data_IF_614836948655
#
_entry.id   IF_614836948655
#
_cell.length_a   1.000
_cell.length_b   1.000
_cell.length_c   1.000
_cell.angle_alpha   90.00
_cell.angle_beta   90.00
_cell.angle_gamma   90.00
#
_symmetry.space_group_name_H-M   'P 1'
#
loop_
_entity.id
_entity.type
_entity.pdbx_description
1 polymer ?
#
# COMPACT_ATOMS: atom_id res chain seq x y z
N UNK A 1 0.00 17.59 19.72
CA UNK A 1 0.30 17.77 18.57
C UNK A 1 0.72 16.42 18.46
N UNK A 2 0.59 15.42 17.94
CA UNK A 2 1.17 14.52 17.78
C UNK A 2 1.86 14.47 16.50
N UNK A 3 2.99 14.80 16.62
CA UNK A 3 3.96 13.85 15.36
C UNK A 3 3.97 13.06 14.42
N UNK A 4 3.76 12.78 13.31
CA UNK A 4 3.70 12.02 12.42
C UNK A 4 5.26 12.18 12.18
N UNK A 5 5.76 11.32 12.30
CA UNK A 5 7.59 11.11 13.14
C UNK A 5 8.14 11.35 11.70
N UNK A 6 7.62 11.14 10.14
CA UNK A 6 7.88 11.02 9.07
C UNK A 6 7.47 12.15 8.48
N UNK A 7 6.11 13.05 8.51
CA UNK A 7 5.44 13.18 7.66
C UNK A 7 5.97 14.62 7.32
N UNK A 8 6.42 15.76 8.05
CA UNK A 8 7.40 16.66 7.56
C UNK A 8 8.48 16.34 6.49
N UNK A 9 8.58 14.93 6.61
CA UNK A 9 9.82 14.57 5.37
C UNK A 9 9.53 14.46 3.86
N UNK A 10 7.91 13.89 3.80
CA UNK A 10 7.72 13.58 2.90
C UNK A 10 6.07 14.08 2.26
N UNK A 11 5.75 14.80 3.06
CA UNK A 11 4.09 15.71 2.65
C UNK A 11 4.29 16.21 1.31
N UNK A 12 5.55 16.90 0.99
CA UNK A 12 5.66 17.98 -0.25
C UNK A 12 5.82 17.09 -1.17
N UNK A 13 6.29 15.76 -1.71
CA UNK A 13 6.20 14.63 -2.27
C UNK A 13 5.20 14.43 -3.06
N UNK A 14 4.09 13.98 -1.54
CA UNK A 14 2.56 13.65 -1.70
C UNK A 14 2.00 14.61 -2.33
N UNK A 15 1.94 16.14 -1.68
CA UNK A 15 1.40 16.96 -2.16
C UNK A 15 1.69 17.66 -3.50
N UNK A 16 2.96 17.39 -4.22
CA UNK A 16 3.21 17.88 -5.38
C UNK A 16 1.82 16.82 -6.48
N UNK A 17 1.84 15.88 -5.82
CA UNK A 17 0.88 14.55 -6.68
C UNK A 17 -0.68 15.62 -6.50
N UNK A 18 -0.92 15.73 -5.24
CA UNK A 18 -2.31 16.38 -5.30
C UNK A 18 -2.62 17.42 -6.07
N UNK A 19 -1.54 18.74 -5.98
CA UNK A 19 -2.06 19.81 -6.89
C UNK A 19 -1.80 19.66 -8.34
N UNK A 20 -1.18 18.43 -9.09
CA UNK A 20 -1.30 18.34 -9.83
C UNK A 20 -2.82 18.49 -10.51
N UNK A 21 -2.91 18.90 -11.37
CA UNK A 21 -4.41 18.98 -12.39
C UNK A 21 -4.84 17.68 -13.49
N UNK A 22 -4.87 16.69 -12.70
CA UNK A 22 -4.77 15.45 -13.70
C UNK A 22 -6.10 14.97 -13.60
N UNK A 23 -6.56 15.10 -15.14
CA UNK A 23 -8.42 14.74 -15.78
C UNK A 23 -8.60 13.35 -15.25
N UNK A 24 -7.64 12.33 -14.86
CA UNK A 24 -8.21 10.86 -14.78
C UNK A 24 -7.77 10.60 -12.94
N UNK A 25 -8.89 9.68 -12.29
CA UNK A 25 -8.20 9.28 -11.09
C UNK A 25 -7.36 7.85 -10.84
N UNK A 26 -7.10 7.34 -11.97
CA UNK A 26 -6.07 6.61 -12.46
C UNK A 26 -4.99 7.36 -12.66
N UNK A 27 -4.78 7.89 -13.24
CA UNK A 27 -3.29 8.84 -13.24
C UNK A 27 -2.66 9.26 -11.96
N UNK A 28 -4.07 9.94 -11.23
CA UNK A 28 -3.41 10.13 -9.90
C UNK A 28 -2.62 9.24 -9.05
N UNK A 29 -4.18 7.61 -8.76
CA UNK A 29 -3.74 6.69 -8.24
C UNK A 29 -1.95 6.04 -8.71
N UNK A 30 -1.81 5.98 -10.07
CA UNK A 30 -0.65 5.78 -10.97
C UNK A 30 0.24 6.61 -10.30
N UNK A 31 0.55 7.82 -10.42
CA UNK A 31 1.38 8.43 -9.55
C UNK A 31 1.26 8.59 -7.78
N UNK A 32 0.50 8.16 -7.26
CA UNK A 32 0.67 7.94 -5.50
C UNK A 32 1.71 6.42 -5.81
N UNK A 33 0.84 5.63 -6.49
CA UNK A 33 1.53 4.06 -6.26
C UNK A 33 3.26 4.07 -6.35
N UNK A 34 3.36 5.16 -8.19
CA UNK A 34 5.26 5.27 -7.84
C UNK A 34 5.99 5.99 -7.23
N UNK A 35 5.32 7.01 -6.75
CA UNK A 35 6.16 8.15 -5.16
C UNK A 35 6.15 7.26 -4.38
N UNK A 36 5.19 5.95 -4.03
CA UNK A 36 5.17 5.00 -2.72
C UNK A 36 6.32 4.25 -3.04
N UNK A 37 6.38 3.51 -4.41
CA UNK A 37 7.80 2.79 -5.13
C UNK A 37 8.34 3.21 -4.88
N UNK A 38 9.10 4.44 -5.12
CA UNK A 38 10.28 5.21 -5.05
C UNK A 38 10.70 5.46 -3.74
N UNK A 39 9.78 6.18 -2.45
CA UNK A 39 9.98 5.81 -1.19
C UNK A 39 10.63 4.74 -0.57
N UNK A 40 9.64 3.77 -0.87
CA UNK A 40 10.10 2.71 -0.43
C UNK A 40 11.20 2.02 -0.80
N UNK A 41 11.76 2.78 -1.87
CA UNK A 41 13.16 1.72 -2.64
C UNK A 41 12.88 0.62 -3.12
N UNK A 42 11.69 0.13 -4.05
CA UNK A 42 11.53 -0.95 -4.69
C UNK A 42 10.49 -0.85 -6.01
N UNK A 43 11.29 -1.79 -6.93
CA UNK A 43 11.12 -1.75 -8.06
C UNK A 43 10.25 -2.93 -9.10
N UNK A 44 9.30 -3.20 -8.48
CA UNK A 44 8.30 -4.54 -8.93
C UNK A 44 8.34 -4.35 -10.60
N UNK A 45 8.31 -5.34 -11.29
CA UNK A 45 7.76 -6.04 -12.42
C UNK A 45 6.90 -5.55 -12.37
N UNK A 46 5.73 -4.41 -13.31
CA UNK A 46 4.41 -4.59 -13.68
C UNK A 46 4.16 -3.63 -15.25
N UNK A 47 2.78 -4.67 -15.66
CA UNK A 47 2.48 -4.06 -17.05
C UNK A 47 0.99 -3.20 -16.71
N UNK A 48 0.77 -2.41 -17.28
CA UNK A 48 -0.31 -1.69 -17.60
C UNK A 48 -1.71 -2.78 -18.79
N UNK A 49 -2.22 -3.06 -18.63
CA UNK A 49 -3.40 -3.67 -19.65
C UNK A 49 -3.83 -2.58 -20.52
N UNK A 50 -4.26 -2.68 -21.91
CA UNK A 50 -5.12 -2.06 -22.86
C UNK A 50 -6.34 -2.44 -22.60
N UNK A 51 -6.56 -3.14 -22.26
CA UNK A 51 -8.12 -4.16 -21.91
C UNK A 51 -8.46 -4.63 -21.01
N UNK A 52 -9.47 -4.85 -20.14
CA UNK A 52 -9.68 -6.02 -18.97
C UNK A 52 -9.92 -7.34 -19.74
N UNK A 53 -8.33 -7.63 -18.66
CA UNK A 53 -8.34 -9.06 -18.82
C UNK A 53 -8.93 -10.43 -17.81
N UNK A 54 -9.95 -11.14 -18.40
CA UNK A 54 -10.71 -12.12 -17.99
C UNK A 54 -9.82 -13.01 -17.63
N UNK A 55 -9.98 -13.08 -15.98
CA UNK A 55 -9.14 -14.19 -15.31
C UNK A 55 -9.94 -15.52 -15.16
N UNK A 56 -10.92 -15.96 -16.00
CA UNK A 56 -12.07 -16.98 -15.40
C UNK A 56 -11.41 -17.90 -15.74
N UNK A 57 -10.77 -18.20 -16.58
CA UNK A 57 -9.87 -19.72 -17.04
C UNK A 57 -8.88 -19.68 -17.17
N UNK A 58 -8.04 -18.42 -16.03
CA UNK A 58 -7.21 -18.46 -15.99
C UNK A 58 -6.52 -19.21 -14.77
N UNK A 59 -6.06 -20.03 -14.11
CA UNK A 59 -5.98 -20.24 -12.47
C UNK A 59 -4.62 -20.04 -12.49
N UNK A 60 -3.53 -20.17 -13.00
CA UNK A 60 -1.94 -19.69 -12.71
C UNK A 60 -2.29 -17.95 -12.37
N UNK A 61 -3.11 -17.47 -12.39
CA UNK A 61 -3.24 -15.96 -12.10
C UNK A 61 -3.91 -16.10 -10.81
N UNK A 62 -3.24 -15.10 -9.55
CA UNK A 62 -4.11 -14.92 -8.37
C UNK A 62 -4.79 -13.38 -8.68
N UNK A 63 -6.26 -13.56 -8.04
CA UNK A 63 -7.14 -12.45 -8.81
C UNK A 63 -7.23 -11.82 -7.69
N UNK A 64 -6.80 -9.98 -7.34
CA UNK A 64 -7.31 -9.74 -6.26
C UNK A 64 -7.86 -8.74 -6.01
N UNK A 65 -8.60 -8.44 -7.46
CA UNK A 65 -9.88 -7.02 -7.92
C UNK A 65 -10.16 -6.98 -6.52
N UNK A 66 -10.70 -8.31 -6.36
CA UNK A 66 -12.42 -7.83 -5.43
C UNK A 66 -11.74 -8.57 -4.09
N UNK A 67 -10.40 -8.91 -3.44
CA UNK A 67 -9.84 -9.01 -2.46
C UNK A 67 -10.50 -7.54 -1.70
N UNK A 68 -9.84 -6.57 -1.66
CA UNK A 68 -10.53 -5.57 -0.51
C UNK A 68 -11.65 -4.46 -1.12
N UNK A 69 -12.67 -4.65 -0.34
CA UNK A 69 -13.99 -4.23 -0.68
C UNK A 69 -14.70 -3.28 0.85
N UNK A 70 -15.30 -2.56 0.27
CA UNK A 70 -15.58 -1.38 1.78
C UNK A 70 -16.51 -1.84 2.34
N UNK A 71 -17.64 -2.80 1.89
CA UNK A 71 -18.58 -3.17 2.71
C UNK A 71 -18.51 -5.35 3.24
N UNK A 72 -17.61 -5.42 2.43
CA UNK A 72 -17.17 -7.02 2.98
C UNK A 72 -15.67 -6.79 3.73
N UNK A 73 -15.43 -7.87 4.42
CA UNK A 73 -13.84 -7.82 5.14
C UNK A 73 -13.31 -8.13 3.93
N UNK A 74 -11.73 -7.75 4.44
CA UNK A 74 -10.74 -8.30 2.96
C UNK A 74 -10.55 -9.81 3.29
N UNK A 75 -10.67 -10.77 2.64
CA UNK A 75 -10.00 -12.06 2.55
C UNK A 75 -8.99 -12.24 1.90
N UNK A 76 -7.72 -11.59 2.86
CA UNK A 76 -6.49 -11.92 2.49
C UNK A 76 -5.84 -12.94 3.51
N UNK A 77 -6.50 -13.51 4.16
CA UNK A 77 -6.51 -14.66 5.07
C UNK A 77 -5.40 -15.80 4.21
N UNK A 78 -3.91 -15.93 5.15
CA UNK A 78 -3.10 -16.80 4.34
C UNK A 78 -1.90 -16.34 3.30
N UNK A 79 -2.83 -14.88 2.72
CA UNK A 79 -1.55 -14.41 1.37
C UNK A 79 -0.68 -13.57 2.20
N UNK A 80 -0.18 -12.79 3.54
CA UNK A 80 0.34 -11.79 3.93
C UNK A 80 -0.35 -11.75 5.46
N UNK A 81 0.55 -11.54 6.21
CA UNK A 81 0.32 -11.34 7.55
C UNK A 81 0.55 -9.76 7.58
N UNK A 82 0.38 -9.32 8.52
CA UNK A 82 -0.74 -7.72 9.26
C UNK A 82 0.60 -7.13 10.16
N UNK A 83 1.91 -6.85 10.15
CA UNK A 83 2.61 -6.36 11.48
C UNK A 83 2.38 -5.28 11.60
N UNK A 84 2.47 -5.62 13.25
CA UNK A 84 1.80 -3.73 13.90
C UNK A 84 3.16 -3.17 14.00
N UNK A 85 3.11 -1.58 13.91
CA UNK A 85 4.05 -0.70 14.06
C UNK A 85 3.74 0.30 14.37
N UNK A 86 4.78 1.22 14.95
CA UNK A 86 4.15 2.68 15.69
C UNK A 86 3.29 3.29 15.27
N UNK A 87 2.23 3.71 15.18
CA UNK A 87 1.26 4.45 14.55
C UNK A 87 1.54 5.33 15.64
N UNK A 88 1.56 6.83 15.23
CA UNK A 88 1.06 8.04 16.01
C UNK A 88 0.05 8.34 16.56
N UNK A 89 -0.90 7.87 15.61
CA UNK A 89 -2.09 8.81 15.95
C UNK A 89 -3.18 7.16 16.49
N UNK A 90 -3.83 7.66 17.88
CA UNK A 90 -4.53 7.04 18.59
C UNK A 90 -4.16 6.19 19.27
N UNK A 91 -5.05 5.31 20.43
CA UNK A 91 -4.10 4.49 21.37
C UNK A 91 -3.97 3.00 21.34
N UNK A 92 -4.14 2.86 20.06
CA UNK A 92 -4.13 1.08 19.64
C UNK A 92 -3.93 0.76 18.39
N UNK A 93 -3.21 0.05 18.03
CA UNK A 93 -3.03 -0.23 16.52
C UNK A 93 -3.99 -0.59 15.44
N UNK A 94 -4.25 -0.10 14.74
CA UNK A 94 -5.19 0.06 13.64
C UNK A 94 -4.53 -0.95 12.08
N UNK A 95 -4.97 -2.08 11.65
CA UNK A 95 -4.29 -2.61 10.44
C UNK A 95 -5.26 -2.30 9.71
N UNK A 96 -4.96 -2.65 8.26
CA UNK A 96 -5.31 -2.46 6.90
C UNK A 96 -5.69 -1.22 6.55
N UNK A 97 -4.36 -0.05 7.22
CA UNK A 97 -4.56 1.28 6.55
C UNK A 97 -3.80 1.29 5.30
N UNK A 98 -3.33 2.81 4.97
CA UNK A 98 -2.93 2.87 3.32
C UNK A 98 -1.45 2.12 3.78
N UNK A 99 -0.80 2.13 2.83
CA UNK A 99 0.63 2.62 2.40
C UNK A 99 1.20 3.26 2.84
N UNK A 100 0.76 4.82 2.54
CA UNK A 100 1.05 6.16 2.90
C UNK A 100 1.35 6.29 4.28
N UNK A 101 0.14 5.62 5.17
CA UNK A 101 0.37 5.77 6.48
C UNK A 101 1.16 4.94 6.91
N UNK A 102 1.43 3.91 6.37
CA UNK A 102 2.82 3.62 7.14
C UNK A 102 4.43 3.93 6.62
N UNK A 103 4.31 4.38 5.64
CA UNK A 103 5.58 5.59 5.34
C UNK A 103 5.68 7.14 6.31
N UNK A 104 4.56 7.67 6.81
CA UNK A 104 4.13 8.39 7.48
C UNK A 104 4.97 8.14 8.65
N UNK A 105 4.13 6.93 9.18
CA UNK A 105 4.77 6.53 10.41
C UNK A 105 6.21 5.75 10.97
N UNK A 106 6.62 5.47 9.47
CA UNK A 106 7.53 4.31 10.21
C UNK A 106 9.16 4.97 8.81
N UNK A 107 8.74 6.08 7.67
CA UNK A 107 9.64 6.27 6.95
C UNK A 107 10.64 5.52 6.34
N UNK A 108 12.25 5.35 6.81
CA UNK A 108 13.11 4.45 5.85
C UNK A 108 13.00 3.19 6.69
N UNK A 109 12.33 2.96 7.54
CA UNK A 109 11.81 1.83 8.28
C UNK A 109 10.85 1.25 7.38
N UNK A 110 9.48 1.92 6.38
CA UNK A 110 8.72 1.07 6.35
C UNK A 110 8.50 0.14 5.30
N UNK A 111 9.65 -0.01 4.22
CA UNK A 111 10.33 -1.28 3.57
C UNK A 111 10.28 -2.89 4.44
N UNK A 112 10.89 -2.13 5.42
CA UNK A 112 11.26 -2.89 6.22
C UNK A 112 9.95 -4.46 6.70
N UNK A 113 9.26 -3.26 7.42
CA UNK A 113 7.70 -3.59 7.97
C UNK A 113 6.95 -3.87 6.98
N UNK A 114 6.95 -3.96 5.85
CA UNK A 114 6.09 -4.51 4.64
C UNK A 114 6.83 -5.51 4.20
N UNK A 115 8.39 -5.91 3.83
CA UNK A 115 8.71 -7.35 3.70
C UNK A 115 8.22 -8.27 4.89
N UNK A 116 7.99 -7.81 6.08
CA UNK A 116 7.43 -8.52 7.13
C UNK A 116 6.27 -9.46 6.94
N UNK A 117 5.51 -8.67 6.22
CA UNK A 117 4.11 -9.08 5.65
C UNK A 117 4.30 -10.22 4.76
N UNK A 118 5.58 -10.37 3.86
CA UNK A 118 5.46 -11.84 3.09
C UNK A 118 5.92 -12.91 3.94
N UNK A 119 6.41 -12.68 4.84
CA UNK A 119 6.78 -13.80 5.74
C UNK A 119 5.79 -14.49 6.42
N UNK A 120 4.99 -15.31 5.68
CA UNK A 120 4.07 -16.33 6.36
C UNK A 120 4.84 -17.08 7.41
N UNK A 121 4.87 -17.01 8.78
CA UNK A 121 5.48 -17.67 9.31
C UNK A 121 4.79 -19.40 8.89
N UNK A 122 5.69 -20.08 9.05
CA UNK A 122 4.86 -21.47 8.83
C UNK A 122 4.51 -21.74 9.87
N UNK A 123 3.03 -21.66 10.08
CA UNK A 123 2.00 -22.23 10.85
C UNK A 123 2.52 -23.36 11.41
N UNK A 124 2.51 -23.75 12.72
CA UNK A 124 2.63 -24.81 13.90
C UNK A 124 1.14 -25.65 13.49
#
# INVERSE_FOLDING_TARGET
MVKRLFFEYYADDFRMIYEQNKSFLWDINLSFLECCLNLLDESPKYKLSDKYVDLSDSPEYLNLRSSIHPKKKSDLNGLFDIPSYQQVFGKAFVSNLSIIDLIFCEGPNANFVLKQSLNISPTK
#
